data_IF_866965010586
#
_entry.id   IF_866965010586
#
_cell.length_a   1.000
_cell.length_b   1.000
_cell.length_c   1.000
_cell.angle_alpha   90.00
_cell.angle_beta   90.00
_cell.angle_gamma   90.00
#
_symmetry.space_group_name_H-M   'P 1'
#
loop_
_entity.id
_entity.type
_entity.pdbx_description
1 polymer ?
#
# COMPACT_ATOMS: atom_id res chain seq x y z
N UNK A 1 16.06 41.96 22.94
CA UNK A 1 15.45 41.22 23.13
C UNK A 1 14.61 40.42 21.99
N UNK A 2 15.73 41.01 20.83
CA UNK A 2 15.87 39.98 19.43
C UNK A 2 16.01 38.47 20.09
N UNK A 3 17.06 38.29 20.54
CA UNK A 3 18.23 36.78 20.31
C UNK A 3 17.09 35.90 21.24
N UNK A 4 16.53 36.00 22.36
CA UNK A 4 16.13 35.19 22.80
C UNK A 4 14.34 34.71 21.89
N UNK A 5 13.71 35.54 21.52
CA UNK A 5 12.79 35.15 20.18
C UNK A 5 13.44 34.46 19.32
N UNK A 6 14.48 34.13 18.72
CA UNK A 6 15.55 33.57 17.88
C UNK A 6 16.02 32.02 17.92
N UNK A 7 16.63 32.41 19.43
CA UNK A 7 17.12 31.05 19.66
C UNK A 7 15.70 30.09 20.73
N UNK A 8 14.89 30.77 21.05
CA UNK A 8 13.81 29.91 21.80
C UNK A 8 13.24 28.68 20.67
N UNK A 9 12.52 28.86 19.80
CA UNK A 9 12.38 27.57 19.06
C UNK A 9 13.27 26.80 17.93
N UNK A 10 14.54 26.71 18.46
CA UNK A 10 15.86 26.07 17.92
C UNK A 10 15.98 25.08 19.07
N UNK A 11 15.74 25.39 20.24
CA UNK A 11 15.86 24.59 21.10
C UNK A 11 14.11 23.98 21.55
N UNK A 12 13.15 24.29 21.29
CA UNK A 12 11.93 23.47 20.96
C UNK A 12 12.02 22.17 20.49
N UNK A 13 12.53 22.72 18.98
CA UNK A 13 13.04 21.64 17.85
C UNK A 13 13.94 20.53 18.24
N UNK A 14 14.23 20.66 19.24
CA UNK A 14 15.44 19.37 19.74
C UNK A 14 14.42 18.04 20.00
N UNK A 15 14.93 16.81 19.25
CA UNK A 15 14.00 15.86 19.37
C UNK A 15 13.94 15.10 20.65
N UNK A 16 14.98 15.25 21.01
CA UNK A 16 15.53 14.79 22.40
C UNK A 16 14.96 15.52 23.52
N UNK A 17 13.81 15.13 24.41
CA UNK A 17 13.35 16.00 25.49
C UNK A 17 14.43 15.98 26.76
N UNK A 18 15.49 15.00 26.85
CA UNK A 18 16.10 15.24 27.74
C UNK A 18 17.11 16.19 27.73
N UNK A 19 17.46 16.65 26.81
CA UNK A 19 18.70 17.30 26.93
C UNK A 19 17.81 19.06 26.65
N UNK A 20 16.59 19.10 26.67
CA UNK A 20 16.32 20.63 26.30
C UNK A 20 16.72 21.56 27.80
N UNK A 21 16.80 20.80 29.27
CA UNK A 21 17.31 21.73 30.18
C UNK A 21 18.36 22.57 30.45
N UNK A 22 19.63 21.02 29.67
CA UNK A 22 20.61 22.15 30.07
C UNK A 22 20.77 22.75 28.48
N UNK A 23 20.29 22.56 27.61
CA UNK A 23 20.60 23.79 26.65
C UNK A 23 19.77 24.52 26.98
N UNK A 24 18.60 24.92 27.68
CA UNK A 24 17.83 26.36 28.61
C UNK A 24 19.07 26.58 29.34
N UNK A 25 19.73 26.33 30.52
CA UNK A 25 20.59 26.97 31.31
C UNK A 25 21.87 27.07 30.44
N UNK A 26 22.17 26.61 29.45
CA UNK A 26 23.41 27.07 28.48
C UNK A 26 23.16 28.48 27.95
N UNK A 27 22.17 28.63 27.53
CA UNK A 27 21.04 29.62 26.58
C UNK A 27 20.67 31.01 27.94
N UNK A 28 20.39 30.37 28.34
CA UNK A 28 20.38 31.42 30.03
C UNK A 28 21.76 32.33 30.33
N UNK A 29 23.10 31.43 30.09
CA UNK A 29 24.21 31.97 30.88
C UNK A 29 24.40 32.76 29.59
N UNK A 30 24.48 32.42 28.52
CA UNK A 30 24.66 32.97 27.16
C UNK A 30 23.95 34.64 26.93
N UNK A 31 23.27 34.54 27.16
CA UNK A 31 22.00 35.72 26.77
C UNK A 31 21.86 36.89 28.02
N UNK A 32 22.33 36.12 29.25
CA UNK A 32 22.48 36.93 30.60
C UNK A 32 20.92 37.31 30.66
N UNK A 33 20.28 36.57 30.51
CA UNK A 33 18.68 36.16 31.01
C UNK A 33 18.48 34.85 32.01
N UNK A 34 17.38 35.22 33.35
CA UNK A 34 17.03 34.82 34.19
C UNK A 34 16.06 32.94 33.17
N UNK A 35 16.39 31.94 33.98
CA UNK A 35 16.55 30.45 33.50
C UNK A 35 14.63 30.45 33.46
N UNK A 36 13.96 31.00 34.21
CA UNK A 36 12.64 30.91 34.28
C UNK A 36 11.82 31.72 33.06
N UNK A 37 12.86 32.61 32.65
CA UNK A 37 12.28 33.76 31.20
C UNK A 37 12.70 32.63 30.42
N UNK A 38 13.77 32.08 29.89
CA UNK A 38 14.48 31.72 28.70
C UNK A 38 13.38 29.95 28.86
N UNK A 39 13.14 29.14 29.69
CA UNK A 39 12.16 28.18 29.81
C UNK A 39 10.55 28.26 29.44
N UNK A 40 10.07 29.52 29.75
CA UNK A 40 8.81 29.89 29.56
C UNK A 40 8.67 30.45 27.91
N UNK A 41 10.48 30.83 27.45
CA UNK A 41 10.23 31.35 25.79
C UNK A 41 9.87 29.78 25.11
N UNK A 42 10.71 28.86 25.75
CA UNK A 42 10.84 27.80 24.81
C UNK A 42 9.31 26.89 25.26
N UNK A 43 8.82 27.00 26.16
CA UNK A 43 7.34 26.46 26.19
C UNK A 43 6.45 26.98 25.17
N UNK A 44 6.68 28.65 25.24
CA UNK A 44 5.59 29.13 24.25
C UNK A 44 5.90 28.43 22.94
N UNK A 45 7.25 28.77 22.97
CA UNK A 45 7.79 28.20 21.39
C UNK A 45 7.38 26.88 21.15
N UNK A 46 7.13 25.64 22.36
CA UNK A 46 6.97 24.50 21.98
C UNK A 46 5.20 24.14 21.83
N UNK A 47 4.61 25.15 22.22
CA UNK A 47 3.00 25.43 22.26
C UNK A 47 2.78 26.13 20.88
N UNK A 48 3.75 26.73 20.13
CA UNK A 48 3.50 27.19 18.45
C UNK A 48 4.13 25.99 17.76
N UNK A 49 4.65 25.27 17.98
CA UNK A 49 5.16 24.42 17.43
C UNK A 49 4.52 23.02 16.84
N UNK A 50 3.71 22.92 18.22
CA UNK A 50 2.25 21.77 18.21
C UNK A 50 0.78 22.74 17.77
N UNK A 51 0.94 23.99 17.94
CA UNK A 51 -0.59 24.98 17.65
C UNK A 51 -0.43 25.24 15.87
N UNK A 52 1.06 25.35 15.50
CA UNK A 52 1.38 25.28 13.89
C UNK A 52 1.15 24.02 12.95
N UNK A 53 1.07 23.19 13.74
CA UNK A 53 0.09 22.17 13.54
C UNK A 53 -1.66 21.98 13.76
N UNK A 54 -1.49 23.18 13.74
CA UNK A 54 -3.05 23.13 12.47
C UNK A 54 -3.07 22.75 11.32
N UNK A 55 -4.10 21.67 10.80
CA UNK A 55 -4.32 21.13 9.65
C UNK A 55 -4.22 21.58 8.45
N UNK A 56 -3.73 22.18 8.09
CA UNK A 56 -3.54 22.91 6.51
C UNK A 56 -4.83 21.45 6.21
N UNK A 57 -6.02 21.79 5.51
CA UNK A 57 -6.93 21.04 5.10
C UNK A 57 -6.71 20.79 3.68
N UNK A 58 -5.53 19.80 3.53
CA UNK A 58 -4.90 19.03 2.07
C UNK A 58 -6.39 18.23 2.03
N UNK A 59 -7.13 18.06 1.39
CA UNK A 59 -7.64 16.81 1.17
C UNK A 59 -7.05 15.79 1.46
N UNK A 60 -7.36 15.25 2.42
CA UNK A 60 -6.82 13.93 2.90
C UNK A 60 -7.85 12.34 2.51
N UNK A 61 -8.66 12.89 1.50
CA UNK A 61 -9.34 12.10 1.02
C UNK A 61 -8.93 11.18 -0.26
N UNK A 62 -7.77 11.82 -0.98
CA UNK A 62 -7.40 11.52 -2.22
C UNK A 62 -6.14 10.77 -1.75
N UNK A 63 -5.28 11.12 -0.83
CA UNK A 63 -4.22 10.19 -0.88
C UNK A 63 -4.21 8.70 -0.53
N UNK A 64 -5.09 8.47 0.27
CA UNK A 64 -5.47 7.32 0.74
C UNK A 64 -6.32 6.58 -0.15
N UNK A 65 -6.81 7.42 -1.07
CA UNK A 65 -8.05 6.48 -2.06
C UNK A 65 -7.18 6.25 -3.65
N UNK A 66 -5.60 7.14 -3.70
CA UNK A 66 -5.21 6.71 -5.19
C UNK A 66 -3.94 5.71 -5.07
N UNK A 67 -3.66 4.54 -5.95
CA UNK A 67 -2.91 3.50 -5.34
C UNK A 67 -0.93 4.42 -5.87
N UNK A 68 -0.11 4.28 -4.78
CA UNK A 68 1.31 4.95 -5.21
C UNK A 68 1.76 3.86 -5.86
N UNK A 69 2.40 4.63 -7.23
CA UNK A 69 3.15 4.03 -8.44
C UNK A 69 4.14 3.19 -7.79
N UNK A 70 5.23 3.25 -6.91
CA UNK A 70 5.82 3.34 -6.67
C UNK A 70 5.94 2.25 -5.24
N UNK A 71 4.95 1.87 -4.24
CA UNK A 71 4.40 0.90 -3.58
C UNK A 71 4.94 -0.31 -4.41
N UNK A 72 6.27 -1.46 -3.92
CA UNK A 72 6.17 -2.42 -4.03
C UNK A 72 5.36 -3.59 -4.17
N UNK A 73 4.89 -3.63 -3.28
CA UNK A 73 3.52 -4.58 -2.91
C UNK A 73 2.32 -4.64 -3.76
N UNK A 74 1.95 -3.12 -4.37
CA UNK A 74 1.21 -2.64 -5.16
C UNK A 74 1.80 -3.34 -6.84
N UNK A 75 2.76 -3.00 -7.31
CA UNK A 75 3.62 -3.21 -8.60
C UNK A 75 2.97 -3.98 -9.23
N UNK A 76 2.81 -5.49 -8.46
CA UNK A 76 2.25 -6.45 -9.28
C UNK A 76 1.20 -6.45 -9.41
N UNK A 77 0.03 -5.80 -8.70
CA UNK A 77 -1.14 -5.65 -9.26
C UNK A 77 -1.48 -4.49 -10.57
N UNK A 78 -0.22 -3.36 -10.02
CA UNK A 78 -0.71 -2.93 -11.33
C UNK A 78 -0.21 -3.10 -12.67
N UNK A 79 0.93 -3.95 -12.94
CA UNK A 79 1.42 -4.10 -13.98
C UNK A 79 0.69 -5.39 -14.80
N UNK A 80 -0.23 -6.10 -14.30
CA UNK A 80 -1.24 -7.00 -13.90
C UNK A 80 -2.76 -6.22 -14.82
N UNK A 81 -2.44 -5.15 -14.15
CA UNK A 81 -4.25 -3.96 -14.83
C UNK A 81 -3.52 -3.87 -16.08
N UNK A 82 -2.37 -3.05 -15.76
CA UNK A 82 -1.64 -2.22 -17.31
C UNK A 82 -1.56 -3.13 -18.59
N UNK A 83 -1.62 -4.80 -18.40
CA UNK A 83 -1.54 -5.88 -19.19
C UNK A 83 -2.72 -5.95 -19.89
N UNK A 84 -3.97 -6.45 -19.17
CA UNK A 84 -5.64 -6.43 -19.34
C UNK A 84 -5.86 -4.89 -20.24
N UNK A 85 -5.58 -4.20 -19.57
CA UNK A 85 -5.45 -3.09 -20.36
C UNK A 85 -5.11 -2.77 -22.15
N UNK A 86 -4.03 -2.75 -22.31
CA UNK A 86 -3.11 -2.68 -23.09
C UNK A 86 -3.12 -3.62 -24.03
N UNK A 87 -3.03 -5.09 -23.24
CA UNK A 87 -2.97 -6.06 -24.37
C UNK A 87 -3.65 -6.96 -24.15
N UNK A 88 -5.35 -6.82 -24.34
CA UNK A 88 -6.24 -7.60 -23.49
C UNK A 88 -5.94 -8.77 -23.93
N UNK A 89 -5.67 -9.10 -25.25
CA UNK A 89 -5.10 -10.59 -25.88
C UNK A 89 -4.45 -11.02 -25.58
N UNK A 90 -3.32 -10.84 -24.53
CA UNK A 90 -2.37 -11.47 -24.10
C UNK A 90 -2.55 -11.78 -22.62
N UNK A 91 -3.95 -11.32 -21.86
CA UNK A 91 -4.72 -11.78 -20.90
C UNK A 91 -5.59 -12.81 -20.99
N UNK A 92 -5.33 -14.11 -21.39
CA UNK A 92 -6.35 -15.14 -21.55
C UNK A 92 -7.25 -15.36 -20.15
N UNK A 93 -6.77 -15.64 -19.25
CA UNK A 93 -6.69 -16.35 -18.33
C UNK A 93 -7.99 -15.42 -17.01
N UNK A 94 -7.97 -14.22 -17.45
CA UNK A 94 -8.48 -12.71 -16.62
C UNK A 94 -9.36 -13.98 -16.01
N UNK A 95 -10.18 -14.70 -16.00
CA UNK A 95 -11.35 -15.25 -15.26
C UNK A 95 -11.02 -15.48 -14.17
N UNK A 96 -9.61 -16.30 -14.18
CA UNK A 96 -8.97 -17.36 -12.78
C UNK A 96 -8.55 -16.33 -12.14
N UNK A 97 -8.10 -14.86 -12.19
CA UNK A 97 -7.47 -14.16 -11.59
C UNK A 97 -8.96 -14.06 -10.17
N UNK A 98 -8.74 -13.89 -9.33
CA UNK A 98 -9.39 -13.71 -8.30
C UNK A 98 -9.42 -12.25 -7.47
N UNK A 99 -10.83 -11.42 -7.47
CA UNK A 99 -10.76 -9.95 -7.18
C UNK A 99 -10.00 -10.29 -5.89
N UNK A 100 -10.29 -10.93 -4.96
CA UNK A 100 -8.92 -10.93 -3.75
C UNK A 100 -7.83 -10.97 -4.33
N UNK A 101 -7.09 -11.32 -5.36
CA UNK A 101 -5.40 -11.11 -5.73
C UNK A 101 -5.27 -9.46 -5.70
N UNK A 102 -6.10 -8.71 -5.81
CA UNK A 102 -6.37 -7.55 -5.75
C UNK A 102 -6.44 -6.71 -4.06
N UNK A 103 -4.77 -6.38 -3.17
CA UNK A 103 -5.19 -5.78 -2.10
C UNK A 103 -5.64 -4.38 -2.04
N UNK A 104 -5.04 -3.18 -2.69
CA UNK A 104 -5.92 -1.74 -2.85
C UNK A 104 -7.22 -1.55 -3.39
N UNK A 105 -7.94 -1.07 -2.43
CA UNK A 105 -9.47 -0.71 -3.31
C UNK A 105 -9.57 -0.18 -4.64
N UNK A 106 -8.65 0.72 -5.00
CA UNK A 106 -8.99 0.83 -6.15
C UNK A 106 -8.40 0.45 -7.17
N UNK A 107 -7.74 -0.46 -7.17
CA UNK A 107 -7.27 -1.98 -8.11
C UNK A 107 -8.42 -3.07 -7.90
N UNK A 108 -9.16 -3.02 -7.35
CA UNK A 108 -10.38 -3.80 -6.57
C UNK A 108 -10.89 -3.57 -7.35
N UNK A 109 -11.54 -1.92 -7.40
CA UNK A 109 -12.90 -1.47 -7.97
C UNK A 109 -12.60 -1.31 -9.49
N UNK A 110 -11.12 -1.24 -10.07
CA UNK A 110 -10.72 -0.67 -11.49
C UNK A 110 -10.96 -2.69 -12.00
N UNK A 111 -10.86 -3.32 -11.34
CA UNK A 111 -11.01 -5.25 -11.95
C UNK A 111 -12.77 -5.71 -12.05
N UNK A 112 -13.57 -4.97 -11.04
CA UNK A 112 -15.16 -5.10 -11.23
C UNK A 112 -15.48 -4.06 -12.43
N UNK A 113 -14.89 -2.93 -12.95
CA UNK A 113 -15.03 -2.49 -13.73
C UNK A 113 -14.69 -3.07 -14.89
N UNK A 114 -13.72 -3.06 -15.53
CA UNK A 114 -13.13 -4.17 -16.53
C UNK A 114 -14.16 -5.42 -16.19
N UNK A 115 -14.44 -6.34 -15.48
CA UNK A 115 -15.35 -7.50 -15.21
C UNK A 115 -17.10 -7.01 -16.06
N UNK A 116 -17.40 -5.84 -15.78
CA UNK A 116 -18.67 -5.11 -16.20
C UNK A 116 -18.80 -5.00 -17.35
N UNK A 117 -17.74 -5.19 -18.14
CA UNK A 117 -17.72 -4.82 -19.38
C UNK A 117 -17.57 -5.97 -20.49
N UNK A 118 -16.67 -7.39 -19.66
CA UNK A 118 -16.54 -8.41 -20.45
C UNK A 118 -15.63 -8.62 -21.07
N UNK A 119 -15.93 -8.86 -22.57
CA UNK A 119 -14.92 -8.87 -23.28
C UNK A 119 -15.01 -7.41 -24.53
N UNK A 120 -16.06 -6.74 -24.26
CA UNK A 120 -16.24 -5.29 -25.16
C UNK A 120 -14.96 -4.72 -24.63
N UNK A 121 -14.87 -3.96 -25.28
CA UNK A 121 -13.64 -2.08 -24.98
C UNK A 121 -14.68 -1.19 -23.76
N UNK A 122 -13.83 -1.27 -23.02
CA UNK A 122 -14.13 -0.34 -21.69
C UNK A 122 -14.59 1.06 -22.57
N UNK A 123 -15.84 1.21 -22.72
CA UNK A 123 -16.32 2.86 -22.30
C UNK A 123 -16.83 3.23 -21.28
N UNK A 124 -15.10 4.41 -21.26
CA UNK A 124 -15.24 5.46 -19.47
C UNK A 124 -16.32 6.34 -19.35
N UNK A 125 -17.54 6.58 -20.80
CA UNK A 125 -18.78 7.08 -19.98
C UNK A 125 -19.76 6.26 -19.16
N UNK A 126 -19.38 5.20 -18.99
CA UNK A 126 -19.91 4.17 -18.17
C UNK A 126 -19.73 3.70 -17.17
N UNK A 127 -18.45 5.05 -17.04
CA UNK A 127 -17.64 4.66 -15.82
C UNK A 127 -18.09 6.41 -14.51
N UNK A 128 -18.87 5.99 -13.58
CA UNK A 128 -19.19 7.52 -12.82
C UNK A 128 -18.31 8.06 -12.37
N UNK A 129 -17.62 7.25 -11.60
CA UNK A 129 -16.26 7.73 -10.75
C UNK A 129 -15.04 8.42 -11.38
N UNK A 130 -15.21 10.17 -11.60
CA UNK A 130 -14.06 10.67 -12.02
C UNK A 130 -13.01 9.67 -11.78
N UNK A 131 -12.41 9.88 -10.74
CA UNK A 131 -10.72 9.52 -10.17
C UNK A 131 -10.76 8.24 -10.85
N UNK A 132 -11.60 7.06 -10.64
CA UNK A 132 -11.50 6.19 -11.21
C UNK A 132 -11.28 6.11 -13.31
N UNK A 133 -11.97 6.87 -13.95
CA UNK A 133 -11.83 7.38 -14.98
C UNK A 133 -9.44 8.06 -15.22
N UNK A 134 -9.61 8.72 -14.15
CA UNK A 134 -8.17 9.11 -14.03
C UNK A 134 -7.21 7.58 -13.93
N UNK A 135 -7.94 7.00 -12.95
CA UNK A 135 -6.66 5.59 -13.16
C UNK A 135 -7.10 4.61 -14.25
N UNK A 136 -7.82 4.60 -15.02
CA UNK A 136 -8.15 3.78 -15.75
C UNK A 136 -7.06 4.49 -17.00
N UNK A 137 -7.16 5.76 -17.07
CA UNK A 137 -6.76 7.00 -18.40
C UNK A 137 -4.94 6.61 -18.14
N UNK A 138 -4.75 6.49 -17.04
CA UNK A 138 -2.73 6.92 -16.60
C UNK A 138 -2.35 5.13 -16.82
N UNK A 139 -3.59 4.06 -16.34
CA UNK A 139 -3.00 2.67 -16.30
C UNK A 139 -2.57 2.04 -18.00
N UNK A 140 -3.55 2.54 -19.04
CA UNK A 140 -4.36 2.59 -20.20
C UNK A 140 -2.98 3.08 -21.09
N UNK A 141 -2.26 3.80 -20.83
CA UNK A 141 -0.70 4.84 -21.31
C UNK A 141 0.35 4.66 -20.66
N UNK A 142 0.23 4.29 -18.94
CA UNK A 142 1.78 4.14 -18.60
C UNK A 142 2.44 2.62 -19.12
N UNK A 143 3.73 2.82 -19.52
CA UNK A 143 4.73 1.84 -19.83
C UNK A 143 4.73 -0.18 -18.80
N UNK A 144 4.75 -0.68 -19.65
CA UNK A 144 4.77 -2.07 -18.78
C UNK A 144 5.99 -1.83 -18.23
N UNK A 145 6.32 -2.51 -16.75
CA UNK A 145 8.27 -2.69 -16.70
C UNK A 145 8.47 -3.98 -17.14
N UNK A 146 8.75 -3.86 -18.62
CA UNK A 146 9.59 -4.73 -19.45
C UNK A 146 10.62 -4.60 -19.86
N UNK A 147 11.90 -4.58 -20.66
CA UNK A 147 12.45 -4.41 -21.57
C UNK A 147 11.98 -4.67 -22.85
N UNK A 148 12.02 -4.19 -23.91
CA UNK A 148 11.17 -4.49 -24.76
C UNK A 148 9.46 -4.68 -24.90
N UNK A 149 9.07 -5.50 -26.07
CA UNK A 149 8.21 -6.24 -26.55
C UNK A 149 7.18 -6.86 -24.94
N UNK A 150 6.18 -6.57 -25.07
CA UNK A 150 5.53 -7.44 -24.00
C UNK A 150 4.98 -8.33 -24.12
N UNK A 151 5.36 -9.67 -23.90
CA UNK A 151 5.37 -11.23 -24.28
C UNK A 151 4.57 -11.77 -23.80
N UNK A 152 3.83 -12.98 -24.49
CA UNK A 152 2.84 -14.24 -23.58
C UNK A 152 3.70 -14.32 -22.35
N UNK A 153 4.42 -14.54 -22.16
CA UNK A 153 5.53 -15.54 -21.04
C UNK A 153 5.66 -14.25 -20.42
N UNK A 154 5.73 -13.10 -20.51
CA UNK A 154 5.37 -12.36 -19.20
C UNK A 154 4.22 -11.91 -18.47
N UNK A 155 3.89 -12.03 -19.74
CA UNK A 155 2.13 -11.83 -18.96
C UNK A 155 1.50 -12.97 -18.12
N UNK A 156 1.84 -14.02 -18.57
CA UNK A 156 1.45 -15.26 -17.92
C UNK A 156 2.60 -15.29 -16.55
N UNK A 157 3.43 -15.06 -16.23
CA UNK A 157 4.48 -14.96 -15.25
C UNK A 157 3.91 -13.49 -14.24
N UNK A 158 3.70 -12.66 -14.43
CA UNK A 158 3.14 -11.45 -13.47
C UNK A 158 1.50 -11.88 -13.17
N UNK A 159 1.01 -12.60 -14.21
CA UNK A 159 -0.25 -13.17 -13.64
C UNK A 159 -0.63 -14.51 -12.26
N UNK A 160 0.63 -15.45 -13.07
CA UNK A 160 0.83 -16.63 -12.35
C UNK A 160 1.42 -15.95 -11.07
N UNK A 161 2.29 -14.77 -10.45
CA UNK A 161 2.72 -14.50 -9.62
C UNK A 161 1.81 -14.08 -8.73
N UNK A 162 0.96 -12.99 -9.27
CA UNK A 162 -0.06 -12.44 -8.32
C UNK A 162 -1.36 -13.48 -8.14
N UNK A 163 -1.25 -14.60 -8.45
CA UNK A 163 -2.51 -15.36 -7.85
C UNK A 163 -1.52 -16.34 -6.77
N UNK A 164 -0.09 -16.38 -7.34
CA UNK A 164 0.20 -17.10 -5.61
C UNK A 164 0.76 -16.28 -4.57
N UNK A 165 0.23 -14.54 -4.66
CA UNK A 165 0.46 -14.53 -3.40
C UNK A 165 -0.94 -14.21 -2.45
N UNK A 166 -1.73 -14.31 -3.26
CA UNK A 166 -3.49 -14.56 -2.95
C UNK A 166 -3.52 -15.66 -2.55
N UNK A 167 -2.48 -17.19 -2.97
CA UNK A 167 -2.68 -18.33 -2.23
C UNK A 167 -1.81 -18.43 -1.21
N UNK A 168 -0.85 -17.41 -1.10
CA UNK A 168 0.08 -17.56 -0.33
C UNK A 168 -0.79 -16.85 1.63
N UNK A 169 -1.73 -16.16 0.84
CA UNK A 169 -2.59 -15.73 1.86
C UNK A 169 -4.04 -16.43 2.39
N UNK A 170 -4.02 -17.24 1.35
CA UNK A 170 -5.18 -18.24 1.95
C UNK A 170 -5.11 -19.29 2.77
N UNK A 171 -3.50 -19.58 2.52
CA UNK A 171 -2.74 -21.14 3.20
C UNK A 171 -2.44 -20.36 4.68
N UNK A 172 -1.91 -19.06 4.34
CA UNK A 172 -1.70 -18.33 5.93
C UNK A 172 -3.16 -18.27 6.89
N UNK A 173 -4.17 -17.54 6.30
CA UNK A 173 -5.53 -17.88 7.14
C UNK A 173 -6.15 -19.25 7.40
N UNK A 174 -5.61 -20.35 6.84
CA UNK A 174 -6.29 -21.49 6.65
C UNK A 174 -5.06 -22.11 7.73
N UNK A 175 -4.39 -22.04 7.72
CA UNK A 175 -3.53 -22.72 8.84
C UNK A 175 -3.81 -21.90 10.15
N UNK A 176 -4.05 -20.51 10.58
CA UNK A 176 -4.73 -19.86 11.64
C UNK A 176 -5.41 -20.29 12.00
N UNK A 177 -6.38 -20.78 10.77
CA UNK A 177 -8.18 -21.70 11.42
C UNK A 177 -7.38 -22.56 12.08
N UNK A 178 -6.69 -23.62 11.13
CA UNK A 178 -6.88 -24.98 11.85
C UNK A 178 -5.75 -24.78 12.97
N UNK A 179 -5.04 -24.30 13.84
CA UNK A 179 -4.16 -24.18 14.87
C UNK A 179 -5.09 -23.81 16.21
N UNK A 180 -6.12 -23.35 15.70
CA UNK A 180 -7.46 -22.86 16.69
C UNK A 180 -8.18 -24.06 16.63
N UNK A 181 -8.62 -25.05 15.52
CA UNK A 181 -9.47 -26.14 15.78
C UNK A 181 -8.58 -27.14 16.67
N UNK A 182 -9.82 -27.60 17.98
CA UNK A 182 -10.00 -28.59 18.32
C UNK A 182 -10.14 -29.58 17.34
N UNK A 183 -8.75 -30.75 17.14
CA UNK A 183 -9.00 -31.67 16.24
C UNK A 183 -9.64 -32.90 16.74
N UNK A 184 -9.73 -33.01 17.88
CA UNK A 184 -10.65 -33.98 18.59
C UNK A 184 -12.39 -33.84 18.51
N UNK A 185 -12.69 -32.80 18.97
CA UNK A 185 -14.27 -32.28 18.88
C UNK A 185 -14.48 -31.72 17.54
N UNK A 186 -13.71 -30.99 16.68
CA UNK A 186 -13.91 -30.61 14.77
C UNK A 186 -13.47 -31.85 14.05
N UNK A 187 -13.39 -32.81 14.15
CA UNK A 187 -12.80 -33.96 13.59
C UNK A 187 -12.99 -33.59 11.92
N UNK A 188 -14.53 -33.70 11.49
CA UNK A 188 -14.74 -33.60 10.40
C UNK A 188 -14.42 -32.30 9.81
N UNK A 189 -14.55 -31.05 9.65
CA UNK A 189 -13.98 -29.03 9.97
C UNK A 189 -12.85 -29.52 10.00
N UNK A 190 -11.93 -29.76 10.65
CA UNK A 190 -10.44 -29.79 10.46
C UNK A 190 -10.18 -30.97 9.20
N UNK A 191 -10.47 -32.09 8.74
CA UNK A 191 -10.08 -32.88 7.78
C UNK A 191 -10.50 -31.80 6.63
N UNK A 192 -11.94 -30.98 6.57
CA UNK A 192 -11.96 -30.65 5.01
C UNK A 192 -11.22 -29.25 5.17
N UNK A 193 -10.84 -28.33 6.22
CA UNK A 193 -10.17 -27.46 6.53
C UNK A 193 -8.32 -27.59 5.37
N UNK A 194 -8.14 -28.82 6.26
CA UNK A 194 -7.07 -29.81 5.85
C UNK A 194 -6.88 -30.48 4.70
N UNK A 195 -7.47 -30.35 4.43
CA UNK A 195 -7.55 -30.78 2.48
C UNK A 195 -7.56 -29.66 1.29
N UNK A 196 -8.19 -28.64 2.28
CA UNK A 196 -7.88 -27.64 1.46
C UNK A 196 -6.57 -26.60 1.62
N UNK A 197 -6.37 -26.72 2.22
CA UNK A 197 -4.65 -26.38 2.55
C UNK A 197 -4.11 -27.40 1.91
N UNK A 198 -3.71 -28.96 1.45
CA UNK A 198 -3.27 -29.33 1.03
C UNK A 198 -3.01 -28.96 -0.72
N UNK A 199 -4.60 -28.81 -1.10
CA UNK A 199 -5.02 -27.71 -2.48
C UNK A 199 -4.26 -26.57 -2.80
N UNK A 200 -4.59 -25.70 -1.81
CA UNK A 200 -3.91 -24.62 -1.85
C UNK A 200 -2.16 -24.89 -1.66
N UNK A 201 -1.67 -25.72 -1.39
CA UNK A 201 -0.14 -25.81 -1.70
C UNK A 201 0.44 -26.15 -2.59
N UNK A 202 -0.58 -27.17 -3.21
CA UNK A 202 -0.21 -27.59 -4.60
C UNK A 202 -0.25 -26.38 -5.95
N UNK A 203 -1.21 -26.05 -5.39
CA UNK A 203 -1.57 -24.60 -6.59
C UNK A 203 -0.54 -23.70 -6.29
N UNK A 204 -0.51 -23.50 -5.63
CA UNK A 204 0.67 -22.63 -4.71
C UNK A 204 2.20 -22.51 -5.57
N UNK A 205 2.86 -24.19 -5.89
CA UNK A 205 3.50 -25.25 -6.08
C UNK A 205 3.54 -24.71 -8.04
N UNK A 206 2.41 -25.04 -8.23
CA UNK A 206 1.93 -25.00 -9.82
C UNK A 206 2.00 -23.14 -10.26
N UNK A 207 2.07 -22.31 -9.86
CA UNK A 207 1.48 -21.07 -9.83
C UNK A 207 3.43 -20.43 -10.15
N UNK A 208 3.98 -20.88 -8.36
CA UNK A 208 5.52 -20.99 -8.52
C UNK A 208 6.53 -21.33 -10.05
N UNK A 209 5.71 -22.63 -10.42
CA UNK A 209 6.66 -22.68 -11.05
C UNK A 209 6.40 -21.96 -12.95
N UNK A 210 5.72 -21.70 -12.62
CA UNK A 210 4.86 -20.84 -13.51
C UNK A 210 5.43 -19.16 -14.10
N UNK A 211 5.36 -18.54 -12.52
CA UNK A 211 6.07 -17.26 -12.56
C UNK A 211 8.12 -17.41 -12.78
N UNK A 212 8.12 -18.91 -12.70
CA UNK A 212 9.63 -18.75 -12.85
C UNK A 212 10.28 -19.21 -13.99
N UNK A 213 9.25 -19.77 -14.54
CA UNK A 213 9.43 -20.44 -16.25
C UNK A 213 9.29 -19.41 -17.32
N UNK A 214 9.04 -17.83 -16.65
CA UNK A 214 9.42 -16.99 -18.08
C UNK A 214 10.74 -16.04 -17.77
N UNK A 215 11.48 -16.22 -16.71
CA UNK A 215 12.97 -15.81 -16.82
C UNK A 215 13.96 -16.19 -17.69
#
# INVERSE_FOLDING_TARGET
MNALNTAAPLVAAIRDKSLRPEYIKSLSGWLGTETEVVTAAVNTALKKVTTSAAPVEVPTSDTAWRPNPNEPTLMLEREVLKAKLQMPGLVLDWKTIEEDAFTHPAYRELRRIIDSFGTEPVLLENVSDERMRQLFTELSVEPVRTDGAVSDKYVASIVARLREVLVSRKIADLKSSLQRLNPVENQEQYNGAFADLVALETQKRGLHELSIGSL
#
